data_IF_796617402452
#
_entry.id   IF_796617402452
#
_cell.length_a   1.000
_cell.length_b   1.000
_cell.length_c   1.000
_cell.angle_alpha   90.00
_cell.angle_beta   90.00
_cell.angle_gamma   90.00
#
_symmetry.space_group_name_H-M   'P 1'
#
loop_
_entity.id
_entity.type
_entity.pdbx_description
1 polymer ?
#
# COMPACT_ATOMS: atom_id res chain seq x y z
N UNK A 1 22.11 5.32 4.20
CA UNK A 1 23.02 3.95 4.37
C UNK A 1 21.42 3.00 4.70
N UNK A 2 22.00 2.27 3.74
CA UNK A 2 21.63 0.97 3.94
C UNK A 2 21.45 0.28 5.34
N UNK A 3 19.85 0.05 5.77
CA UNK A 3 19.95 -0.95 6.99
C UNK A 3 20.74 -1.80 7.22
N UNK A 4 21.36 -2.37 7.97
CA UNK A 4 22.18 -4.06 7.92
C UNK A 4 21.15 -5.44 8.04
N UNK A 5 21.44 -5.97 7.49
CA UNK A 5 20.74 -7.27 7.12
C UNK A 5 19.97 -7.67 8.88
N UNK A 6 18.96 -7.88 8.87
CA UNK A 6 18.74 -8.28 10.21
C UNK A 6 19.83 -10.10 10.98
N UNK A 7 19.85 -10.18 11.58
CA UNK A 7 20.69 -11.28 12.27
C UNK A 7 19.90 -12.49 12.14
N UNK A 8 18.55 -12.48 12.43
CA UNK A 8 17.24 -13.29 12.26
C UNK A 8 16.58 -14.05 10.77
N UNK A 9 16.31 -15.17 10.54
CA UNK A 9 16.00 -15.26 9.57
C UNK A 9 13.87 -14.94 9.69
N UNK A 10 13.84 -14.26 10.86
CA UNK A 10 12.47 -14.03 11.06
C UNK A 10 11.84 -12.55 10.40
N UNK A 11 10.53 -13.02 9.97
CA UNK A 11 9.62 -12.25 9.41
C UNK A 11 8.47 -12.04 9.91
N UNK A 12 8.13 -10.30 10.00
CA UNK A 12 6.98 -9.91 10.74
C UNK A 12 5.97 -9.17 9.53
N UNK A 13 5.01 -9.81 9.57
CA UNK A 13 3.86 -9.41 8.09
C UNK A 13 2.98 -8.24 9.20
N UNK A 14 3.17 -7.65 8.77
CA UNK A 14 2.07 -5.62 8.51
C UNK A 14 1.20 -5.60 7.65
N UNK A 15 0.32 -5.94 7.60
CA UNK A 15 -1.72 -5.21 6.82
C UNK A 15 -1.84 -4.13 7.45
N UNK A 16 -2.10 -3.61 6.54
CA UNK A 16 -3.09 -2.21 6.19
C UNK A 16 -4.14 -2.20 5.14
N UNK A 17 -5.21 -1.76 5.61
CA UNK A 17 -6.02 -2.13 4.50
C UNK A 17 -6.11 -0.71 4.14
N UNK A 18 -7.64 -0.08 3.02
CA UNK A 18 -7.46 0.59 2.06
C UNK A 18 -7.69 2.19 2.91
N UNK A 19 -8.78 1.74 4.23
CA UNK A 19 -8.50 3.63 4.70
C UNK A 19 -7.64 3.70 5.12
N UNK A 20 -6.51 3.11 5.48
CA UNK A 20 -4.68 3.79 6.04
C UNK A 20 -4.14 4.12 5.14
N UNK A 21 -4.24 3.19 3.75
CA UNK A 21 -2.80 3.56 2.25
C UNK A 21 -3.68 4.72 1.40
N UNK A 22 -5.04 4.81 1.58
CA UNK A 22 -5.73 5.89 0.91
C UNK A 22 -5.48 7.59 1.73
N UNK A 23 -4.59 7.74 2.35
CA UNK A 23 -4.25 9.25 3.44
C UNK A 23 -2.63 9.16 3.00
N UNK A 24 -2.35 9.85 2.48
CA UNK A 24 -0.94 10.32 2.02
C UNK A 24 0.10 10.25 3.19
N UNK A 25 -0.22 10.82 4.69
CA UNK A 25 0.02 11.05 5.73
C UNK A 25 0.19 10.10 6.52
N UNK A 26 -0.67 8.80 5.96
CA UNK A 26 -0.64 7.20 6.87
C UNK A 26 1.04 6.69 6.28
N UNK A 27 0.97 7.10 4.69
CA UNK A 27 2.78 5.91 4.44
C UNK A 27 3.53 6.46 5.63
N UNK A 28 3.71 7.84 6.09
CA UNK A 28 4.67 7.89 6.42
C UNK A 28 4.75 6.95 8.05
N UNK A 29 3.58 7.13 8.97
CA UNK A 29 3.22 6.48 9.91
C UNK A 29 3.63 4.40 9.60
N UNK A 30 3.21 3.98 8.28
CA UNK A 30 3.62 2.98 8.25
C UNK A 30 4.97 2.65 7.95
N UNK A 31 5.84 3.45 7.10
CA UNK A 31 7.19 3.49 7.47
C UNK A 31 7.92 3.28 8.47
N UNK A 32 7.26 4.50 9.14
CA UNK A 32 8.07 4.24 10.82
C UNK A 32 7.53 3.16 11.26
N UNK A 33 6.53 2.51 11.14
CA UNK A 33 6.24 1.17 12.25
C UNK A 33 6.84 0.08 11.37
N UNK A 34 6.95 0.34 10.44
CA UNK A 34 7.40 -0.52 9.55
C UNK A 34 9.03 -0.98 10.40
N UNK A 35 9.96 0.09 10.33
CA UNK A 35 11.15 0.34 10.74
C UNK A 35 11.23 0.12 11.88
N UNK A 36 10.66 0.12 12.67
CA UNK A 36 10.51 0.84 14.42
C UNK A 36 10.34 -1.32 14.59
N UNK A 37 9.89 -2.03 13.80
CA UNK A 37 9.37 -3.47 13.60
C UNK A 37 10.81 -4.14 13.87
N UNK A 38 10.97 -3.70 12.81
CA UNK A 38 11.81 -4.76 12.17
C UNK A 38 13.09 -4.32 13.17
N UNK A 39 13.91 -3.24 13.62
CA UNK A 39 14.66 -2.81 14.72
C UNK A 39 14.58 -3.56 15.93
N UNK A 40 13.44 -3.21 16.29
CA UNK A 40 12.64 -3.69 17.74
C UNK A 40 13.17 -5.44 18.02
N UNK A 41 12.65 -5.81 16.88
CA UNK A 41 12.43 -7.48 16.96
C UNK A 41 13.35 -8.47 15.97
N UNK A 42 14.57 -7.54 15.32
CA UNK A 42 15.71 -7.97 14.85
C UNK A 42 14.93 -8.57 13.37
N UNK A 43 14.16 -8.53 12.80
CA UNK A 43 13.47 -9.33 11.72
C UNK A 43 13.40 -8.47 10.36
N UNK A 44 13.29 -8.99 9.51
CA UNK A 44 12.71 -8.46 8.24
C UNK A 44 10.82 -8.11 8.10
N UNK A 45 10.64 -7.65 7.87
CA UNK A 45 9.41 -7.13 8.23
C UNK A 45 8.73 -7.03 6.19
N UNK A 46 7.48 -7.76 6.09
CA UNK A 46 7.21 -7.91 4.73
C UNK A 46 5.53 -6.93 5.47
N UNK A 47 5.40 -5.80 4.11
CA UNK A 47 4.15 -4.96 4.32
C UNK A 47 3.07 -5.16 3.17
N UNK A 48 2.06 -5.68 4.01
CA UNK A 48 1.42 -5.59 2.75
C UNK A 48 -0.10 -5.04 2.92
N UNK A 49 -0.14 -4.50 1.51
CA UNK A 49 -1.46 -3.04 1.73
C UNK A 49 -2.58 -3.23 0.47
N UNK A 50 -3.99 -3.02 0.99
CA UNK A 50 -4.75 -2.62 0.08
C UNK A 50 -4.86 -1.94 -0.67
N UNK A 51 -5.46 -1.88 -2.32
CA UNK A 51 -5.63 -0.73 -3.05
C UNK A 51 -6.55 -0.02 -2.23
N UNK A 52 -6.10 1.25 -2.72
CA UNK A 52 -6.72 2.81 -2.57
C UNK A 52 -8.33 2.46 -2.28
N UNK A 53 -9.26 3.08 -1.29
CA UNK A 53 -10.35 3.23 -0.94
C UNK A 53 -11.05 3.43 -2.80
N UNK A 54 -12.11 2.25 -2.88
CA UNK A 54 -12.72 2.48 -4.14
C UNK A 54 -12.64 2.13 -5.22
N UNK A 55 -10.96 1.77 -5.36
CA UNK A 55 -9.85 1.15 -6.96
C UNK A 55 -10.37 -0.51 -7.17
N UNK A 56 -10.96 -0.95 -6.18
CA UNK A 56 -10.81 -2.59 -6.11
C UNK A 56 -12.65 -2.43 -6.87
N UNK A 57 -13.22 -1.71 -6.12
CA UNK A 57 -14.86 -1.46 -7.22
C UNK A 57 -14.60 -0.94 -8.64
N UNK A 58 -14.08 0.03 -8.62
CA UNK A 58 -13.73 0.27 -10.07
C UNK A 58 -12.84 -0.64 -10.97
N UNK A 59 -11.93 -0.74 -10.88
CA UNK A 59 -11.62 -2.32 -11.42
C UNK A 59 -12.60 -3.20 -11.44
N UNK A 60 -13.55 -3.63 -10.81
CA UNK A 60 -14.44 -4.55 -10.74
C UNK A 60 -15.42 -3.88 -12.15
N UNK A 61 -15.95 -2.66 -12.22
CA UNK A 61 -16.46 -2.17 -12.93
C UNK A 61 -16.23 -2.00 -14.62
N UNK A 62 -15.04 -1.78 -14.88
CA UNK A 62 -14.06 -2.00 -15.70
C UNK A 62 -14.47 -3.09 -16.23
N UNK A 63 -13.46 -4.40 -15.21
CA UNK A 63 -13.63 -5.66 -15.88
C UNK A 63 -15.25 -6.04 -16.59
N UNK A 64 -16.24 -5.60 -15.71
CA UNK A 64 -17.51 -6.25 -15.91
C UNK A 64 -18.02 -5.45 -17.46
N UNK A 65 -17.33 -4.54 -18.11
CA UNK A 65 -17.27 -3.84 -19.13
C UNK A 65 -18.40 -2.75 -19.60
N UNK A 66 -17.91 -1.98 -18.72
CA UNK A 66 -18.46 -0.43 -18.23
C UNK A 66 -18.26 0.61 -19.17
N UNK A 67 -19.77 0.80 -19.50
CA UNK A 67 -19.61 2.04 -20.93
C UNK A 67 -18.37 3.22 -20.81
N UNK A 68 -18.24 3.48 -19.97
CA UNK A 68 -17.77 4.13 -19.38
C UNK A 68 -16.14 4.00 -18.97
N UNK A 69 -15.69 2.73 -19.39
CA UNK A 69 -14.05 2.32 -18.64
C UNK A 69 -12.91 3.18 -19.03
N UNK A 70 -12.65 3.46 -20.23
CA UNK A 70 -11.61 4.49 -20.26
C UNK A 70 -11.79 5.21 -19.65
N UNK A 71 -13.04 6.17 -19.36
CA UNK A 71 -12.81 7.08 -17.95
C UNK A 71 -12.56 6.76 -16.92
N UNK A 72 -12.79 5.88 -16.57
CA UNK A 72 -12.35 5.55 -15.35
C UNK A 72 -10.96 4.80 -15.43
N UNK A 73 -10.53 4.52 -16.33
CA UNK A 73 -9.42 4.23 -16.16
C UNK A 73 -8.73 5.51 -15.82
N UNK A 74 -8.99 6.14 -16.68
CA UNK A 74 -8.21 7.68 -16.73
C UNK A 74 -8.10 8.44 -15.42
N UNK A 75 -9.24 8.43 -14.67
CA UNK A 75 -9.14 8.88 -13.32
C UNK A 75 -9.04 7.90 -12.39
N UNK A 76 -8.31 6.70 -12.60
CA UNK A 76 -7.84 5.52 -11.41
C UNK A 76 -6.32 6.20 -11.62
N UNK A 77 -5.65 6.23 -12.95
CA UNK A 77 -4.57 7.08 -12.91
C UNK A 77 -4.40 8.50 -12.12
N UNK A 78 -5.07 9.38 -12.32
CA UNK A 78 -5.28 10.59 -12.27
C UNK A 78 -5.04 10.94 -10.88
N UNK A 79 -5.97 9.83 -9.94
CA UNK A 79 -5.68 9.53 -8.17
C UNK A 79 -4.78 9.00 -8.09
N UNK A 80 -3.62 8.02 -8.62
CA UNK A 80 -2.67 7.75 -8.31
C UNK A 80 -1.47 8.47 -8.24
N UNK A 81 -1.67 9.33 -9.69
CA UNK A 81 -0.66 10.28 -9.94
C UNK A 81 -0.52 11.62 -8.85
N UNK A 82 -1.78 11.97 -8.41
CA UNK A 82 -1.84 13.05 -7.09
C UNK A 82 -1.94 12.70 -5.81
N UNK A 83 -1.70 11.11 -5.38
CA UNK A 83 -1.67 10.71 -4.17
C UNK A 83 0.33 10.26 -3.97
N UNK A 84 1.01 10.72 -5.00
CA UNK A 84 2.47 10.67 -5.06
C UNK A 84 3.07 11.61 -4.43
#
# INVERSE_FOLDING_TARGET
MPASPPASDRWIVLKFGGTSVSRRHRWDTIGRLAKRRADENDARVLVVVSALSGVTNELTAIADGASDALQRVATLEQRHREFV
#
